data_IF_163205509908
#
_entry.id   IF_163205509908
#
_cell.length_a   1.000
_cell.length_b   1.000
_cell.length_c   1.000
_cell.angle_alpha   90.00
_cell.angle_beta   90.00
_cell.angle_gamma   90.00
#
_symmetry.space_group_name_H-M   'P 1'
#
loop_
_entity.id
_entity.type
_entity.pdbx_description
1 polymer ?
#
# COMPACT_ATOMS: atom_id res chain seq x y z
N UNK A 1 -41.34 -27.92 57.78
CA UNK A 1 -39.53 -26.92 57.18
C UNK A 1 -40.20 -26.96 55.32
N UNK A 2 -41.01 -25.86 55.21
CA UNK A 2 -41.48 -25.53 53.71
C UNK A 2 -40.10 -24.31 53.27
N UNK A 3 -39.16 -24.80 52.52
CA UNK A 3 -37.89 -23.62 51.66
C UNK A 3 -38.68 -23.40 50.50
N UNK A 4 -38.49 -22.36 50.74
CA UNK A 4 -39.24 -21.23 49.06
C UNK A 4 -38.54 -21.53 48.25
N UNK A 5 -38.92 -21.88 46.90
CA UNK A 5 -38.15 -22.00 45.92
C UNK A 5 -38.07 -20.79 45.09
N UNK A 6 -38.68 -19.36 45.80
CA UNK A 6 -38.04 -18.18 44.48
C UNK A 6 -37.20 -17.47 45.24
N UNK A 7 -36.42 -17.74 46.29
CA UNK A 7 -34.90 -17.06 46.43
C UNK A 7 -34.01 -17.26 45.94
N UNK A 8 -34.13 -18.56 45.32
CA UNK A 8 -32.42 -18.99 44.63
C UNK A 8 -32.25 -18.48 43.18
N UNK A 9 -33.21 -17.79 42.36
CA UNK A 9 -33.06 -17.66 41.28
C UNK A 9 -31.74 -15.85 40.88
N UNK A 10 -32.34 -15.47 42.03
CA UNK A 10 -31.09 -13.88 42.20
C UNK A 10 -29.84 -14.11 42.45
N UNK A 11 -29.56 -15.11 43.13
CA UNK A 11 -28.04 -15.31 42.93
C UNK A 11 -26.87 -15.32 42.27
N UNK A 12 -27.30 -16.15 40.98
CA UNK A 12 -27.00 -17.06 40.15
C UNK A 12 -26.12 -16.03 39.02
N UNK A 13 -26.91 -14.00 38.94
CA UNK A 13 -25.93 -13.32 37.76
C UNK A 13 -24.70 -12.54 38.02
N UNK A 14 -24.06 -12.96 39.34
CA UNK A 14 -23.09 -11.91 39.99
C UNK A 14 -21.95 -12.77 39.56
N UNK A 15 -21.89 -13.90 38.95
CA UNK A 15 -20.54 -14.56 38.73
C UNK A 15 -20.54 -15.06 37.36
N UNK A 16 -20.72 -14.58 36.16
CA UNK A 16 -20.34 -14.88 35.17
C UNK A 16 -18.88 -13.85 35.05
N UNK A 17 -17.81 -14.51 34.92
CA UNK A 17 -16.56 -14.11 34.53
C UNK A 17 -16.70 -13.14 33.20
N UNK A 18 -16.39 -12.32 33.72
CA UNK A 18 -16.43 -10.71 32.02
C UNK A 18 -15.69 -11.53 31.44
N UNK A 19 -15.61 -12.08 30.72
CA UNK A 19 -14.92 -12.99 29.55
C UNK A 19 -14.35 -11.94 28.99
N UNK A 20 -13.29 -11.50 29.63
CA UNK A 20 -12.19 -10.56 28.58
C UNK A 20 -11.78 -11.34 27.18
N UNK A 21 -13.14 -10.80 26.35
CA UNK A 21 -12.09 -11.02 24.99
C UNK A 21 -10.85 -10.12 24.61
N UNK A 22 -9.82 -10.65 25.16
CA UNK A 22 -8.60 -10.50 24.74
C UNK A 22 -9.11 -10.63 23.45
N UNK A 23 -9.07 -9.21 22.55
CA UNK A 23 -9.15 -9.35 21.09
C UNK A 23 -7.77 -8.95 20.55
N UNK A 24 -7.48 -10.35 19.67
CA UNK A 24 -6.21 -9.95 19.63
C UNK A 24 -5.77 -9.18 18.57
N UNK A 25 -4.67 -8.05 18.83
CA UNK A 25 -4.40 -7.42 17.83
C UNK A 25 -3.94 -7.90 16.40
N UNK A 26 -4.93 -7.84 15.30
CA UNK A 26 -4.67 -8.27 14.15
C UNK A 26 -3.36 -8.29 13.73
N UNK A 27 -3.02 -8.89 12.83
CA UNK A 27 -0.90 -8.70 12.41
C UNK A 27 -1.48 -8.59 10.36
N UNK A 28 -0.78 -7.59 10.07
CA UNK A 28 -0.89 -6.99 8.45
C UNK A 28 -0.55 -7.96 7.62
N UNK A 29 -1.26 -8.18 7.15
CA UNK A 29 -1.05 -9.07 5.63
C UNK A 29 0.20 -8.72 4.98
N UNK A 30 0.66 -9.09 4.74
CA UNK A 30 1.64 -9.18 3.43
C UNK A 30 1.72 -9.10 1.80
N UNK A 31 1.83 -7.93 1.73
CA UNK A 31 1.51 -7.82 0.10
C UNK A 31 2.01 -9.16 -0.72
N UNK A 32 1.24 -9.70 -1.75
CA UNK A 32 1.58 -11.06 -2.47
C UNK A 32 2.97 -10.71 -3.61
N UNK A 33 3.12 -11.95 -3.60
CA UNK A 33 4.73 -11.59 -4.48
C UNK A 33 4.43 -10.82 -5.80
N UNK A 34 3.46 -11.02 -6.14
CA UNK A 34 2.80 -10.37 -7.85
C UNK A 34 1.42 -9.62 -7.18
N UNK A 35 1.03 -8.43 -7.86
CA UNK A 35 0.14 -7.92 -8.36
C UNK A 35 0.10 -6.63 -9.28
N UNK A 36 -1.22 -6.76 -9.89
CA UNK A 36 -1.26 -5.35 -10.42
C UNK A 36 -2.46 -4.43 -9.11
N UNK A 37 -2.59 -3.14 -9.21
CA UNK A 37 -3.61 -2.27 -8.75
C UNK A 37 -3.77 -0.73 -9.30
N UNK A 38 -4.87 -0.98 -9.55
CA UNK A 38 -5.52 0.23 -10.14
C UNK A 38 -5.82 1.31 -8.96
N UNK A 39 -4.77 2.54 -8.80
CA UNK A 39 -4.78 3.66 -7.99
C UNK A 39 -5.12 5.25 -8.66
N UNK A 40 -5.78 6.15 -7.59
CA UNK A 40 -6.10 7.24 -7.36
C UNK A 40 -5.26 7.69 -6.30
N UNK A 41 -4.35 8.61 -7.07
CA UNK A 41 -3.27 9.45 -6.11
C UNK A 41 -3.67 10.96 -6.25
N UNK A 42 -4.09 11.22 -5.33
CA UNK A 42 -4.18 13.15 -3.92
C UNK A 42 -2.35 12.72 -4.25
N UNK A 43 -1.98 14.25 -5.28
CA UNK A 43 -0.10 14.24 -4.87
C UNK A 43 -0.84 15.84 -4.33
N UNK A 44 0.44 16.19 -2.85
CA UNK A 44 -0.03 17.54 -2.47
C UNK A 44 0.35 18.96 -3.41
N UNK A 45 1.26 18.99 -3.97
CA UNK A 45 1.43 19.62 -5.16
C UNK A 45 1.26 19.42 -6.75
N UNK A 46 0.70 18.37 -7.38
CA UNK A 46 0.54 17.97 -8.98
C UNK A 46 -0.54 18.16 -9.28
N UNK A 47 -1.68 17.61 -8.36
CA UNK A 47 -3.00 17.39 -8.24
C UNK A 47 -3.29 15.61 -8.26
N UNK A 48 -4.04 15.40 -9.08
CA UNK A 48 -4.39 14.37 -9.51
C UNK A 48 -4.39 13.11 -10.47
N UNK A 49 -3.92 12.20 -10.11
CA UNK A 49 -3.21 11.40 -11.15
C UNK A 49 -4.09 9.66 -10.63
N UNK A 50 -4.14 9.19 -12.04
CA UNK A 50 -4.12 7.50 -11.77
C UNK A 50 -3.40 6.62 -12.09
N UNK A 51 -2.58 5.64 -11.32
CA UNK A 51 -1.86 4.77 -11.40
C UNK A 51 -1.90 3.54 -11.49
N UNK A 52 -1.43 2.99 -12.69
CA UNK A 52 -1.40 1.16 -12.94
C UNK A 52 -0.35 0.96 -12.28
N UNK A 53 -0.02 0.56 -11.00
CA UNK A 53 0.85 -0.27 -10.23
C UNK A 53 1.35 -2.07 -10.76
N UNK A 54 2.30 -2.33 -10.76
CA UNK A 54 2.61 -3.35 -11.25
C UNK A 54 3.76 -4.15 -10.18
N UNK A 55 3.23 -4.65 -9.39
CA UNK A 55 4.43 -5.36 -8.12
C UNK A 55 5.26 -6.47 -8.57
N UNK A 56 6.42 -7.05 -8.85
CA UNK A 56 7.06 -8.08 -8.76
C UNK A 56 8.09 -8.21 -8.32
N UNK A 57 8.01 -8.86 -7.03
CA UNK A 57 8.84 -9.09 -5.77
C UNK A 57 10.06 -10.11 -6.14
N UNK A 58 9.70 -11.23 -7.14
CA UNK A 58 10.87 -12.35 -7.02
C UNK A 58 11.63 -11.75 -8.89
N UNK A 59 11.26 -10.62 -9.53
CA UNK A 59 11.89 -10.26 -10.05
C UNK A 59 12.63 -8.48 -9.89
N UNK A 60 12.07 -8.20 -8.03
CA UNK A 60 12.81 -7.05 -8.03
C UNK A 60 12.37 -5.92 -8.55
N UNK A 61 10.97 -5.67 -8.87
CA UNK A 61 10.59 -4.54 -9.76
C UNK A 61 9.36 -4.06 -9.30
N UNK A 62 9.14 -2.29 -9.43
CA UNK A 62 7.81 -2.21 -9.22
C UNK A 62 7.44 -1.17 -10.55
N UNK A 63 6.72 -1.11 -10.97
CA UNK A 63 6.13 -0.15 -12.96
C UNK A 63 5.12 0.47 -11.78
N UNK A 64 5.10 1.69 -12.41
CA UNK A 64 4.03 2.54 -12.35
C UNK A 64 4.13 3.10 -13.85
N UNK A 65 2.44 2.95 -14.55
CA UNK A 65 2.40 3.36 -15.23
C UNK A 65 0.96 4.44 -15.05
N UNK A 66 1.62 5.92 -15.12
CA UNK A 66 0.74 7.28 -14.42
C UNK A 66 0.40 8.06 -15.88
N UNK A 67 -1.07 8.61 -15.56
CA UNK A 67 -1.27 9.22 -16.30
C UNK A 67 -2.03 10.40 -15.38
N UNK A 68 -1.53 11.45 -15.62
CA UNK A 68 -1.75 12.82 -15.04
C UNK A 68 -2.48 13.74 -16.15
N UNK A 69 -4.06 14.38 -15.15
CA UNK A 69 -4.80 14.91 -16.27
C UNK A 69 -4.10 16.19 -17.61
N UNK A 70 -3.39 16.03 -17.33
CA UNK A 70 -3.00 17.40 -18.64
C UNK A 70 -1.44 17.22 -18.98
N UNK A 71 -1.01 15.80 -18.96
CA UNK A 71 0.54 15.50 -19.35
C UNK A 71 0.67 14.32 -19.73
N UNK A 72 2.33 13.75 -20.68
CA UNK A 72 1.99 12.78 -21.08
C UNK A 72 2.07 11.45 -19.93
N UNK A 73 1.76 10.08 -20.40
CA UNK A 73 1.99 8.94 -20.06
C UNK A 73 3.79 8.71 -19.40
N UNK A 74 3.36 8.89 -18.08
CA UNK A 74 4.63 8.75 -17.62
C UNK A 74 4.74 7.10 -16.93
N UNK A 75 6.23 6.58 -17.31
CA UNK A 75 6.14 5.43 -16.64
C UNK A 75 7.65 5.47 -15.79
N UNK A 76 7.28 5.05 -14.55
CA UNK A 76 8.21 4.60 -13.38
C UNK A 76 8.47 3.24 -12.95
N UNK A 77 9.82 2.98 -13.38
CA UNK A 77 10.53 1.37 -13.06
C UNK A 77 11.25 1.83 -11.75
N UNK A 78 11.28 0.70 -10.35
CA UNK A 78 11.71 1.33 -9.49
C UNK A 78 12.53 -0.30 -9.43
N UNK A 79 13.32 -0.64 -9.02
CA UNK A 79 14.60 -2.22 -8.62
C UNK A 79 14.43 -2.13 -7.56
N UNK A 80 14.95 -3.20 -6.89
CA UNK A 80 15.22 -3.65 -5.48
C UNK A 80 16.60 -2.76 -5.23
N UNK A 81 17.73 -2.60 -6.15
CA UNK A 81 18.87 -1.87 -5.95
C UNK A 81 18.59 -0.29 -5.49
N UNK A 82 17.70 0.25 -5.20
CA UNK A 82 17.22 1.85 -4.84
C UNK A 82 17.05 2.66 -6.61
N UNK A 83 17.51 2.20 -7.52
CA UNK A 83 17.29 2.67 -8.71
C UNK A 83 15.70 2.71 -9.71
N UNK A 84 15.26 3.80 -10.00
CA UNK A 84 14.17 4.33 -10.35
C UNK A 84 14.76 5.02 -11.69
N UNK A 85 13.91 4.57 -12.73
CA UNK A 85 13.74 5.24 -13.94
C UNK A 85 12.10 6.00 -14.45
N UNK A 86 12.05 7.44 -13.97
CA UNK A 86 11.31 8.01 -14.99
C UNK A 86 10.96 8.32 -16.25
N UNK A 87 10.45 8.21 -16.99
CA UNK A 87 9.98 8.00 -18.88
C UNK A 87 9.21 7.98 -19.19
N UNK A 88 9.08 9.21 -20.62
CA UNK A 88 7.81 9.25 -21.31
C UNK A 88 8.52 8.56 -22.45
N UNK A 89 7.32 7.81 -23.36
CA UNK A 89 7.83 6.72 -24.85
C UNK A 89 7.74 7.63 -25.58
N UNK A 90 8.66 7.58 -27.03
CA UNK A 90 8.12 8.64 -28.38
C UNK A 90 9.81 9.13 -28.45
N UNK A 91 9.52 9.52 -30.06
CA UNK A 91 10.30 10.42 -30.39
C UNK A 91 10.91 10.87 -29.62
N UNK A 92 10.01 11.89 -29.02
CA UNK A 92 10.85 12.89 -28.16
C UNK A 92 10.64 12.40 -26.51
N UNK A 93 10.73 10.79 -26.13
CA UNK A 93 10.72 10.77 -25.32
C UNK A 93 11.54 10.86 -24.04
N UNK A 94 11.51 11.58 -22.40
CA UNK A 94 12.45 12.26 -21.90
C UNK A 94 12.70 10.91 -20.66
N UNK A 95 13.90 11.04 -20.00
CA UNK A 95 14.21 10.08 -18.57
C UNK A 95 14.75 11.00 -17.77
N UNK A 96 14.17 10.81 -16.76
CA UNK A 96 15.13 11.29 -15.19
C UNK A 96 15.41 10.02 -14.16
N UNK A 97 16.69 9.47 -13.88
CA UNK A 97 17.14 8.05 -13.07
C UNK A 97 17.77 9.12 -11.78
N UNK A 98 17.04 8.16 -11.02
CA UNK A 98 16.79 8.09 -9.25
C UNK A 98 17.85 7.19 -8.64
N UNK A 99 18.62 7.71 -7.78
CA UNK A 99 19.18 6.71 -7.00
C UNK A 99 18.59 6.77 -5.72
N UNK A 100 17.80 5.92 -4.74
CA UNK A 100 16.94 6.32 -3.94
C UNK A 100 17.75 5.77 -2.25
N UNK A 101 19.04 4.58 -2.40
CA UNK A 101 19.51 4.08 -2.10
C UNK A 101 18.43 2.83 -1.33
N UNK A 102 17.05 2.82 -1.16
CA UNK A 102 15.94 1.70 -0.78
C UNK A 102 15.48 1.19 -1.80
N UNK A 103 15.75 -0.15 -2.16
CA UNK A 103 14.79 -0.84 -3.20
C UNK A 103 13.46 -1.09 -2.61
N UNK A 104 12.25 -1.00 -3.45
CA UNK A 104 10.99 -1.59 -3.38
C UNK A 104 10.38 -1.70 -2.22
N UNK A 105 9.36 -1.65 -1.67
CA UNK A 105 8.58 -1.86 -0.53
C UNK A 105 9.08 -3.56 -0.38
N UNK A 106 9.31 -4.36 0.51
CA UNK A 106 9.15 -5.87 1.04
C UNK A 106 7.69 -6.69 0.75
N UNK A 107 7.14 -7.63 0.30
CA UNK A 107 5.66 -8.43 1.03
C UNK A 107 5.96 -7.90 2.74
N UNK A 108 7.03 -7.64 3.51
CA UNK A 108 6.47 -7.49 4.79
C UNK A 108 6.89 -6.08 5.47
N UNK A 109 6.75 -5.28 4.66
CA UNK A 109 7.10 -3.62 4.54
C UNK A 109 6.22 -3.12 5.90
N UNK A 110 4.99 -3.62 6.23
CA UNK A 110 4.37 -2.70 7.59
C UNK A 110 4.79 -3.83 9.16
N UNK A 111 5.77 -4.98 8.83
CA UNK A 111 6.34 -5.84 10.08
C UNK A 111 6.63 -4.54 11.19
N UNK A 112 6.34 -4.88 12.20
CA UNK A 112 6.31 -3.68 13.01
C UNK A 112 5.59 -2.41 13.10
N UNK A 113 4.51 -2.40 12.21
CA UNK A 113 3.45 -1.56 12.30
C UNK A 113 3.00 -1.57 14.02
N UNK A 114 2.90 0.13 14.00
CA UNK A 114 1.36 0.19 15.53
C UNK A 114 0.22 0.29 14.64
N UNK A 115 -0.37 -0.73 15.34
CA UNK A 115 -2.00 -0.99 15.07
C UNK A 115 -2.76 0.09 15.92
N UNK A 116 -3.60 0.94 14.81
CA UNK A 116 -4.32 2.48 15.39
C UNK A 116 -5.67 1.96 15.79
N UNK A 117 -6.34 0.67 15.59
CA UNK A 117 -7.65 0.41 15.59
C UNK A 117 -8.18 0.56 14.23
N UNK A 118 -9.63 0.23 13.82
CA UNK A 118 -10.44 0.52 12.82
C UNK A 118 -11.24 1.85 12.46
N UNK A 119 -10.61 1.73 11.16
CA UNK A 119 -11.45 2.97 10.40
C UNK A 119 -12.25 3.05 9.47
N UNK A 120 -13.35 3.88 8.90
CA UNK A 120 -14.24 3.27 7.91
C UNK A 120 -13.43 4.29 7.00
N UNK A 121 -13.48 4.06 5.92
CA UNK A 121 -13.06 5.11 4.30
C UNK A 121 -13.07 3.95 3.18
N UNK A 122 -13.59 5.42 1.98
CA UNK A 122 -13.48 4.15 0.54
C UNK A 122 -14.56 3.77 0.67
N UNK A 123 -15.74 3.32 1.49
CA UNK A 123 -16.69 2.67 2.05
C UNK A 123 -16.60 1.20 2.68
N UNK A 124 -14.80 0.70 3.16
CA UNK A 124 -14.55 -0.19 3.68
C UNK A 124 -14.65 -0.10 4.89
N UNK A 125 -14.43 -0.44 5.90
CA UNK A 125 -14.39 -1.06 7.37
C UNK A 125 -13.00 -1.54 7.17
N UNK A 126 -11.63 -0.43 7.68
CA UNK A 126 -10.34 -1.06 7.77
C UNK A 126 -9.25 -1.04 8.69
N UNK A 127 -8.65 -1.99 9.29
CA UNK A 127 -7.58 -2.03 9.88
C UNK A 127 -7.00 -0.65 9.52
N UNK A 128 -6.12 0.00 10.75
CA UNK A 128 -5.03 1.22 10.14
C UNK A 128 -4.01 0.69 10.90
N UNK A 129 -2.76 1.00 10.24
CA UNK A 129 -1.62 0.72 10.86
C UNK A 129 -0.60 1.84 10.33
N UNK A 130 0.15 2.11 10.88
CA UNK A 130 1.21 3.45 11.10
C UNK A 130 2.66 3.29 11.19
N UNK A 131 3.53 3.31 9.86
CA UNK A 131 4.71 2.86 9.98
C UNK A 131 6.13 4.08 10.00
N UNK A 132 6.43 3.94 10.49
CA UNK A 132 8.24 5.14 10.64
C UNK A 132 7.36 6.79 10.73
N UNK A 133 6.22 7.00 11.20
CA UNK A 133 5.60 7.89 11.21
C UNK A 133 5.77 8.55 10.02
N UNK A 134 5.04 7.79 8.84
CA UNK A 134 5.51 8.04 7.77
C UNK A 134 4.09 7.60 6.64
N UNK A 135 4.18 6.73 6.60
CA UNK A 135 2.97 6.32 6.16
C UNK A 135 1.78 5.32 6.96
N UNK A 136 0.80 5.95 6.82
CA UNK A 136 -0.82 5.42 7.61
C UNK A 136 -1.71 4.11 5.80
N UNK A 137 -1.55 2.94 6.60
CA UNK A 137 -2.05 1.89 5.71
C UNK A 137 -3.14 1.43 6.42
N UNK A 138 -4.53 1.46 5.17
CA UNK A 138 -5.44 0.61 5.18
C UNK A 138 -5.94 -0.49 4.71
N UNK A 139 -6.24 -1.62 5.58
CA UNK A 139 -6.42 -2.90 5.08
C UNK A 139 -8.01 -2.94 5.36
N UNK A 140 -8.44 -3.60 4.42
CA UNK A 140 -9.87 -3.70 4.82
C UNK A 140 -10.12 -5.24 5.58
N UNK A 141 -10.68 -4.76 6.74
CA UNK A 141 -11.18 -5.99 7.94
C UNK A 141 -11.38 -7.84 7.28
N UNK A 142 -12.27 -7.39 6.25
CA UNK A 142 -12.92 -8.29 5.48
C UNK A 142 -12.18 -9.04 4.56
N UNK A 143 -11.78 -8.45 3.62
CA UNK A 143 -11.31 -9.13 2.58
C UNK A 143 -9.26 -8.96 2.72
N UNK A 144 -8.68 -8.48 3.76
CA UNK A 144 -7.79 -7.93 3.92
C UNK A 144 -6.50 -7.20 2.44
N UNK A 145 -7.29 -6.90 2.00
CA UNK A 145 -6.54 -5.97 0.70
C UNK A 145 -6.24 -4.33 0.78
N UNK A 146 -5.61 -4.01 -0.13
CA UNK A 146 -5.09 -2.43 0.59
C UNK A 146 -6.39 -2.19 0.16
N UNK A 147 -6.52 -0.88 0.57
CA UNK A 147 -8.10 0.11 0.30
C UNK A 147 -6.99 1.34 0.18
N UNK A 148 -6.08 2.02 0.70
CA UNK A 148 -5.98 2.96 1.20
C UNK A 148 -4.78 3.29 1.99
N UNK A 149 -3.69 4.25 1.58
CA UNK A 149 -2.45 4.51 2.06
C UNK A 149 -1.85 6.14 2.30
N UNK A 150 -1.86 6.60 2.90
CA UNK A 150 -1.06 7.90 3.34
C UNK A 150 0.20 8.11 4.27
N UNK A 151 0.54 9.41 3.45
CA UNK A 151 2.62 10.00 3.65
C UNK A 151 2.22 11.07 4.45
N UNK A 152 2.99 11.24 4.87
CA UNK A 152 3.18 12.58 5.76
C UNK A 152 3.36 13.88 5.53
N UNK A 153 3.47 13.40 3.87
CA UNK A 153 3.63 14.98 2.86
C UNK A 153 2.63 15.21 2.43
N UNK A 154 1.42 14.90 2.85
CA UNK A 154 -0.29 14.67 2.15
C UNK A 154 -0.32 14.50 1.23
N UNK A 155 0.32 13.16 0.75
CA UNK A 155 -0.16 12.46 -0.37
C UNK A 155 -0.78 11.07 -0.04
N UNK A 156 -2.02 10.69 -1.04
CA UNK A 156 -2.92 10.38 -0.36
C UNK A 156 -3.03 9.64 -1.47
N UNK A 157 -3.10 7.68 -1.41
CA UNK A 157 -3.42 6.85 -2.53
C UNK A 157 -4.43 5.69 -2.38
N UNK A 158 -5.10 5.72 -3.20
CA UNK A 158 -6.61 4.91 -2.72
C UNK A 158 -6.39 3.91 -3.87
N UNK A 159 -6.93 2.48 -3.57
CA UNK A 159 -7.01 1.55 -4.74
C UNK A 159 -8.37 1.02 -4.73
N UNK A 160 -8.10 1.29 -6.16
CA UNK A 160 -9.73 0.93 -7.08
C UNK A 160 -9.87 0.06 -7.57
N UNK A 161 -8.47 -1.06 -7.98
CA UNK A 161 -8.64 -2.30 -7.85
C UNK A 161 -7.15 -2.98 -7.53
N UNK A 162 -7.49 -4.62 -7.55
CA UNK A 162 -6.45 -4.87 -6.85
C UNK A 162 -6.47 -6.06 -7.04
N UNK A 163 -5.37 -6.68 -8.41
CA UNK A 163 -5.14 -7.88 -8.62
C UNK A 163 -4.66 -8.60 -8.36
N UNK A 164 -4.31 -9.84 -7.40
CA UNK A 164 -3.52 -10.64 -6.99
C UNK A 164 -2.62 -11.73 -8.21
N UNK A 165 -1.29 -11.53 -8.40
CA UNK A 165 -0.48 -12.87 -9.38
C UNK A 165 -0.53 -11.89 -10.73
N UNK A 166 -1.60 -10.79 -10.61
CA UNK A 166 -1.05 -10.19 -11.86
C UNK A 166 0.49 -9.94 -12.63
N UNK A 167 0.47 -10.05 -13.62
CA UNK A 167 1.93 -9.37 -14.17
C UNK A 167 2.19 -8.56 -15.64
N UNK A 168 3.07 -7.52 -15.34
CA UNK A 168 3.01 -6.95 -16.70
C UNK A 168 3.90 -7.93 -17.47
N UNK A 169 3.33 -6.92 -19.11
CA UNK A 169 4.01 -7.89 -20.11
C UNK A 169 6.00 -7.07 -20.36
N UNK A 170 6.98 -7.93 -20.57
CA UNK A 170 7.67 -7.58 -20.47
C UNK A 170 8.62 -6.26 -21.10
N UNK A 171 7.98 -6.12 -22.44
CA UNK A 171 8.33 -4.68 -22.80
C UNK A 171 7.92 -3.66 -22.38
N UNK A 172 7.44 -3.47 -21.54
CA UNK A 172 6.70 -2.03 -20.69
C UNK A 172 7.54 -1.95 -19.52
N UNK A 173 8.91 -2.86 -19.16
CA UNK A 173 9.16 -3.07 -18.33
C UNK A 173 10.92 -2.13 -18.41
N UNK A 174 11.16 -2.53 -19.61
CA UNK A 174 12.64 -1.67 -19.68
C UNK A 174 12.53 -0.10 -19.88
N UNK A 175 13.58 0.40 -19.27
CA UNK A 175 14.07 1.88 -19.24
C UNK A 175 13.90 1.85 -20.89
N UNK A 176 13.84 3.01 -20.90
CA UNK A 176 14.38 3.09 -22.87
C UNK A 176 16.21 3.59 -23.04
N UNK A 177 17.17 3.14 -23.88
CA UNK A 177 17.75 3.28 -24.29
C UNK A 177 18.53 4.64 -23.91
N UNK A 178 17.72 5.88 -23.91
CA UNK A 178 18.16 7.24 -23.65
C UNK A 178 17.91 7.28 -22.40
N UNK A 179 17.90 6.73 -21.51
CA UNK A 179 17.66 6.96 -20.20
C UNK A 179 19.14 6.66 -19.57
N UNK A 180 20.04 5.57 -20.51
CA UNK A 180 21.65 4.92 -20.63
C UNK A 180 22.84 6.29 -20.34
N UNK A 181 22.66 6.66 -21.04
CA UNK A 181 23.45 8.08 -22.15
C UNK A 181 22.96 9.67 -21.80
N UNK A 182 22.77 9.39 -20.35
CA UNK A 182 22.71 10.61 -19.25
C UNK A 182 24.44 10.72 -19.17
N UNK A 183 24.95 11.41 -19.91
CA UNK A 183 26.29 12.08 -19.06
C UNK A 183 26.52 12.32 -18.01
N UNK A 184 26.85 11.41 -16.96
CA UNK A 184 27.48 11.58 -15.67
C UNK A 184 27.44 12.90 -15.34
N UNK A 185 26.72 13.73 -14.79
CA UNK A 185 26.81 15.09 -14.09
C UNK A 185 26.35 14.24 -12.62
N UNK A 186 27.16 13.66 -12.31
CA UNK A 186 28.02 13.71 -10.63
C UNK A 186 28.07 14.57 -10.61
N UNK A 187 26.89 15.47 -9.44
CA UNK A 187 27.30 16.83 -9.02
C UNK A 187 27.08 15.59 -7.47
N UNK A 188 28.02 15.51 -7.04
CA UNK A 188 28.06 15.28 -5.56
C UNK A 188 27.66 15.88 -4.19
#
# INVERSE_FOLDING_TARGET
MRLNLSSIISLIILALPWLQFCETVPVPTPWPERFHALTYKNLSSDGLQIAHQWYDWPRGRNVYIIQKQLSDLLYNVEWNNGTSFYYTLGENGSCDVVHYGIGIPRPDFLDGATYLGTRFTDGFLCNLWEKLDFIWYYEDVQTKKPVRWDFSDGISVHVMTFEVGAVLHDPLIQAPSYCFNQDTYAKG
#
